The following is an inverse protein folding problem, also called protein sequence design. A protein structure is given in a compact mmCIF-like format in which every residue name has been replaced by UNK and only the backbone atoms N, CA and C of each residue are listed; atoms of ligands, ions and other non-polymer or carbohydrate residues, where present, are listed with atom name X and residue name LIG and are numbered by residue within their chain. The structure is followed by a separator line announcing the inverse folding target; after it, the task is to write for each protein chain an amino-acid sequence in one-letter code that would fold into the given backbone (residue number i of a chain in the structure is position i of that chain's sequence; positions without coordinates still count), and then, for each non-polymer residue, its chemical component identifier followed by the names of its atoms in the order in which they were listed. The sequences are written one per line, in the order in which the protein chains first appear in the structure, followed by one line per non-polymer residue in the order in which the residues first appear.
data_IF_543716946144
#
_entry.id   IF_543716946144
#
_cell.length_a   1.000
_cell.length_b   1.000
_cell.length_c   1.000
_cell.angle_alpha   90.00
_cell.angle_beta   90.00
_cell.angle_gamma   90.00
#
_symmetry.space_group_name_H-M   'P 1'
#
loop_
_entity.id
_entity.type
_entity.pdbx_description
1 polymer ?
#
# COMPACT_ATOMS: atom_id res chain seq x y z
N UNK A 1 8.30 13.98 -18.34
CA UNK A 1 8.63 14.35 -17.23
C UNK A 1 9.65 13.54 -16.33
N UNK A 2 10.31 14.02 -16.16
CA UNK A 2 11.84 12.56 -15.58
C UNK A 2 11.80 12.28 -14.27
N UNK A 3 11.89 11.21 -14.06
CA UNK A 3 11.86 10.00 -12.93
C UNK A 3 12.96 9.51 -13.05
N UNK A 4 13.94 8.92 -12.07
CA UNK A 4 15.22 8.23 -11.96
C UNK A 4 14.13 6.41 -11.81
N UNK A 5 15.18 5.51 -12.16
CA UNK A 5 14.66 4.17 -12.68
C UNK A 5 15.99 3.56 -11.97
N UNK A 6 16.47 2.43 -11.00
CA UNK A 6 17.07 1.77 -10.70
C UNK A 6 16.80 0.21 -10.85
N UNK A 7 16.88 -0.78 -11.62
CA UNK A 7 16.64 -2.42 -11.54
C UNK A 7 17.32 -2.60 -10.67
N UNK A 8 18.62 -2.35 -9.78
CA UNK A 8 19.19 -2.89 -8.65
C UNK A 8 18.30 -2.40 -7.77
N UNK A 9 18.11 -1.20 -7.54
CA UNK A 9 16.84 -0.70 -5.93
C UNK A 9 15.70 -0.82 -6.29
N UNK A 10 14.57 -0.97 -7.35
CA UNK A 10 13.34 -1.93 -7.43
C UNK A 10 13.82 -2.80 -6.86
N UNK A 11 14.52 -3.79 -7.74
CA UNK A 11 15.37 -5.49 -6.89
C UNK A 11 15.30 -5.69 -5.42
N UNK A 12 15.78 -4.27 -4.45
CA UNK A 12 16.39 -4.56 -3.38
C UNK A 12 14.44 -4.32 -2.71
N UNK A 13 14.05 -3.69 -2.82
CA UNK A 13 13.03 -2.74 -2.47
C UNK A 13 11.95 -3.98 -2.69
N UNK A 14 11.70 -5.11 -3.57
CA UNK A 14 10.97 -6.23 -4.13
C UNK A 14 11.44 -7.29 -2.63
N UNK A 15 12.38 -7.78 -2.46
CA UNK A 15 12.73 -8.51 -1.37
C UNK A 15 12.18 -7.76 -0.19
N UNK A 16 12.10 -6.93 0.35
CA UNK A 16 11.67 -6.14 1.43
C UNK A 16 10.06 -6.22 1.50
N UNK A 17 9.33 -6.90 0.61
CA UNK A 17 7.77 -6.95 0.06
C UNK A 17 7.21 -8.31 0.53
N UNK A 18 8.20 -8.88 0.06
CA UNK A 18 7.92 -10.44 0.43
C UNK A 18 7.18 -11.26 1.29
N UNK A 19 7.54 -10.57 2.47
CA UNK A 19 7.09 -10.81 3.80
C UNK A 19 5.52 -10.82 3.57
N UNK A 20 4.82 -9.76 2.81
CA UNK A 20 3.37 -9.54 2.44
C UNK A 20 2.60 -11.16 2.22
N UNK A 21 3.46 -11.69 1.78
CA UNK A 21 2.35 -12.75 1.39
C UNK A 21 1.86 -13.69 2.54
N UNK A 22 2.93 -13.28 3.92
CA UNK A 22 2.31 -13.89 4.96
C UNK A 22 2.16 -13.01 5.98
N UNK A 23 2.39 -11.77 5.96
CA UNK A 23 1.76 -11.02 6.87
C UNK A 23 0.55 -10.31 7.02
N UNK A 24 -0.44 -10.12 5.64
CA UNK A 24 -1.57 -10.06 5.78
C UNK A 24 -2.04 -11.34 5.41
N UNK A 25 -3.07 -11.32 6.51
CA UNK A 25 -4.11 -13.07 6.90
C UNK A 25 -4.54 -12.96 6.36
N UNK A 26 -5.35 -14.49 5.89
CA UNK A 26 -5.84 -15.54 4.63
C UNK A 26 -7.34 -14.54 4.76
N UNK A 27 -8.10 -13.57 5.15
CA UNK A 27 -9.34 -12.91 5.02
C UNK A 27 -9.76 -11.70 5.34
N UNK A 28 -8.60 -11.07 5.73
CA UNK A 28 -8.73 -9.42 6.39
C UNK A 28 -8.62 -8.35 5.11
N UNK A 29 -7.75 -8.33 4.39
CA UNK A 29 -7.19 -7.84 3.77
C UNK A 29 -7.08 -7.95 2.19
N UNK A 30 -7.97 -9.59 2.13
CA UNK A 30 -7.75 -9.56 0.11
C UNK A 30 -8.14 -8.67 -0.36
N UNK A 31 -7.35 -7.97 -1.26
CA UNK A 31 -7.60 -7.03 -2.60
C UNK A 31 -8.42 -7.98 -3.44
N UNK A 32 -10.15 -8.32 -3.13
CA UNK A 32 -11.13 -8.46 -3.76
C UNK A 32 -10.83 -7.59 -5.26
N UNK A 33 -10.57 -8.78 -6.40
CA UNK A 33 -10.61 -9.24 -7.73
C UNK A 33 -11.56 -9.23 -8.25
N UNK A 34 -12.21 -8.62 -9.15
CA UNK A 34 -13.46 -9.30 -9.90
C UNK A 34 -12.95 -10.27 -10.90
N UNK A 35 -14.01 -10.88 -11.45
CA UNK A 35 -14.10 -12.34 -12.76
C UNK A 35 -12.76 -11.76 -13.24
N UNK A 36 -13.08 -10.90 -13.99
CA UNK A 36 -11.75 -10.68 -15.01
C UNK A 36 -10.89 -9.88 -14.64
N UNK A 37 -10.41 -9.55 -13.56
CA UNK A 37 -8.93 -9.47 -13.11
C UNK A 37 -8.44 -10.72 -12.47
N UNK A 38 -9.63 -11.64 -12.27
CA UNK A 38 -8.80 -12.94 -11.90
C UNK A 38 -8.22 -13.63 -12.85
N UNK A 39 -9.26 -13.46 -14.49
CA UNK A 39 -8.78 -14.20 -15.14
C UNK A 39 -7.69 -13.49 -15.50
N UNK A 40 -7.68 -12.53 -15.81
CA UNK A 40 -6.55 -11.56 -16.54
C UNK A 40 -4.95 -11.54 -16.17
N UNK A 41 -5.06 -12.73 -14.82
CA UNK A 41 -3.95 -12.21 -13.85
C UNK A 41 -3.87 -13.92 -13.46
N UNK A 42 -4.94 -14.95 -13.91
CA UNK A 42 -4.77 -16.16 -13.30
C UNK A 42 -3.68 -16.69 -12.86
N UNK A 43 -2.23 -16.64 -13.96
CA UNK A 43 -1.09 -16.98 -14.05
C UNK A 43 -0.29 -16.50 -12.62
N UNK A 44 -0.39 -15.90 -12.58
CA UNK A 44 0.20 -14.67 -11.64
C UNK A 44 -0.29 -15.10 -10.16
N UNK A 45 -1.86 -15.17 -9.59
CA UNK A 45 -2.19 -15.88 -8.50
C UNK A 45 -1.64 -17.31 -8.31
N UNK A 46 -1.68 -18.66 -9.33
CA UNK A 46 -0.30 -19.32 -8.70
C UNK A 46 0.34 -19.49 -8.40
N UNK A 47 1.01 -18.32 -9.12
CA UNK A 47 2.58 -17.99 -8.15
C UNK A 47 2.58 -17.42 -7.18
N UNK A 48 1.24 -16.45 -6.41
CA UNK A 48 1.03 -15.94 -5.39
C UNK A 48 0.93 -17.02 -4.19
N UNK A 49 -0.19 -17.99 -4.80
CA UNK A 49 -0.30 -19.18 -4.19
C UNK A 49 0.74 -20.05 -3.53
N UNK A 50 1.68 -20.53 -4.25
CA UNK A 50 2.94 -21.55 -4.53
C UNK A 50 3.90 -20.52 -3.15
N UNK A 51 4.18 -19.06 -3.51
CA UNK A 51 4.73 -18.29 -2.73
C UNK A 51 4.03 -18.73 -1.40
N UNK A 52 2.95 -18.08 -1.17
CA UNK A 52 2.29 -18.34 0.20
C UNK A 52 2.19 -19.62 1.06
N UNK A 53 2.75 -20.72 0.08
CA UNK A 53 2.42 -22.23 0.81
C UNK A 53 4.32 -22.48 1.32
N UNK A 54 5.29 -21.40 0.77
CA UNK A 54 6.70 -22.08 0.57
C UNK A 54 6.78 -21.14 2.01
N UNK A 55 6.20 -19.76 2.14
CA UNK A 55 6.65 -19.24 3.25
C UNK A 55 5.83 -19.30 4.74
N UNK A 56 4.38 -20.10 4.48
CA UNK A 56 3.58 -20.02 5.50
C UNK A 56 4.73 -20.58 6.86
N UNK A 57 5.67 -21.63 6.84
CA UNK A 57 6.08 -21.79 7.75
C UNK A 57 6.68 -20.78 9.00
N UNK A 58 7.08 -19.46 8.34
CA UNK A 58 7.47 -18.36 8.75
C UNK A 58 6.76 -17.74 9.15
N UNK A 59 4.91 -18.04 9.23
CA UNK A 59 4.41 -16.45 9.85
C UNK A 59 4.44 -15.69 10.47
N UNK A 60 4.60 -16.82 12.08
CA UNK A 60 4.62 -16.00 13.40
C UNK A 60 5.85 -15.46 13.51
N UNK A 61 7.03 -16.29 13.04
CA UNK A 61 8.37 -15.24 13.19
C UNK A 61 8.47 -13.60 12.08
N UNK A 62 7.49 -13.81 11.08
CA UNK A 62 7.43 -12.77 9.74
C UNK A 62 6.60 -11.75 10.60
N UNK A 63 5.80 -12.23 11.45
CA UNK A 63 4.87 -11.61 12.06
C UNK A 63 5.46 -10.94 13.32
N UNK A 64 6.19 -11.15 14.08
CA UNK A 64 7.12 -10.54 15.45
C UNK A 64 8.28 -9.49 14.77
N UNK A 65 8.94 -10.02 13.58
CA UNK A 65 10.15 -9.35 13.35
C UNK A 65 9.96 -8.40 12.34
N UNK A 66 9.16 -8.88 10.96
CA UNK A 66 8.65 -7.93 10.18
C UNK A 66 7.82 -6.71 10.42
N UNK A 67 8.28 -5.97 11.15
CA UNK A 67 7.19 -4.68 11.17
C UNK A 67 7.26 -3.89 9.73
N UNK A 68 5.74 -3.80 9.52
CA UNK A 68 5.51 -2.95 8.65
C UNK A 68 4.33 -1.45 8.78
N UNK A 69 4.84 -0.55 9.00
CA UNK A 69 4.04 0.60 8.39
C UNK A 69 2.83 0.88 7.67
N UNK A 70 2.81 2.21 7.30
CA UNK A 70 1.85 2.06 6.55
C UNK A 70 2.15 1.77 4.81
N UNK A 71 2.50 1.81 4.75
CA UNK A 71 3.35 1.59 3.16
C UNK A 71 4.50 0.74 3.06
N UNK A 72 5.72 0.61 4.22
CA UNK A 72 6.55 -0.19 3.99
C UNK A 72 6.77 -1.05 5.32
N UNK A 73 8.17 -1.91 5.01
CA UNK A 73 8.98 -2.80 5.88
C UNK A 73 9.84 -1.68 6.58
N UNK A 74 10.23 -2.56 8.27
CA UNK A 74 11.12 -1.88 8.42
C UNK A 74 12.87 -2.27 7.27
N UNK A 75 13.04 -2.98 6.89
CA UNK A 75 13.71 -2.76 5.73
C UNK A 75 13.98 -1.75 4.71
N UNK A 76 12.55 -1.48 4.85
CA UNK A 76 12.94 -0.56 3.38
C UNK A 76 13.43 0.98 4.14
N UNK A 77 13.21 0.95 5.27
CA UNK A 77 13.14 2.43 5.99
C UNK A 77 14.70 2.28 6.35
N UNK A 78 15.46 1.19 6.56
CA UNK A 78 16.90 1.30 6.57
C UNK A 78 17.47 1.21 5.50
N UNK A 79 16.75 1.12 4.52
CA UNK A 79 17.26 1.10 2.98
C UNK A 79 17.52 2.67 2.73
N UNK A 80 16.28 3.27 3.15
CA UNK A 80 16.18 4.78 3.04
C UNK A 80 17.47 5.55 3.80
N UNK A 81 17.49 4.96 5.02
CA UNK A 81 18.55 6.14 6.05
C UNK A 81 20.05 5.61 5.39
N UNK A 82 19.70 4.58 4.75
CA UNK A 82 21.56 3.96 4.29
C UNK A 82 21.88 5.20 2.93
N UNK A 83 20.88 5.31 2.15
CA UNK A 83 20.81 6.53 0.63
C UNK A 83 20.62 8.00 1.62
N UNK A 84 19.95 7.95 2.78
CA UNK A 84 20.12 9.45 3.36
C UNK A 84 21.59 9.93 3.57
N UNK A 85 22.20 8.91 4.56
CA UNK A 85 23.73 8.99 5.58
C UNK A 85 24.64 8.60 3.94
N UNK A 86 24.38 8.52 2.68
CA UNK A 86 25.43 8.59 1.47
C UNK A 86 25.83 7.16 0.90
N UNK A 87 25.65 5.92 2.09
CA UNK A 87 25.61 4.58 2.10
C UNK A 87 25.08 4.22 1.03
N UNK A 88 25.79 3.19 0.07
CA UNK A 88 24.93 2.64 -1.07
C UNK A 88 25.03 1.22 -1.05
N UNK A 89 23.58 1.32 -1.03
CA UNK A 89 23.17 -0.42 -1.01
C UNK A 89 22.40 -0.67 -2.38
N UNK A 90 23.12 -1.58 -3.03
CA UNK A 90 23.23 -2.27 -4.37
C UNK A 90 22.02 -3.27 -4.50
N UNK A 91 22.30 -4.42 -3.06
CA UNK A 91 21.82 -5.65 -2.44
C UNK A 91 21.38 -5.43 -1.44
N UNK A 92 20.58 -6.85 -1.14
CA UNK A 92 19.76 -7.16 0.14
C UNK A 92 20.69 -7.16 0.76
N UNK A 93 21.79 -7.87 0.96
CA UNK A 93 23.14 -8.06 1.76
C UNK A 93 23.55 -6.65 2.30
N UNK A 94 23.99 -5.60 1.46
CA UNK A 94 24.08 -4.52 1.42
C UNK A 94 24.04 -3.61 2.80
N UNK A 95 22.17 -3.73 2.51
CA UNK A 95 21.23 -3.21 3.24
C UNK A 95 21.37 -4.20 4.58
N UNK A 96 21.23 -5.73 4.73
CA UNK A 96 21.45 -6.10 5.66
C UNK A 96 23.37 -6.26 7.00
N UNK A 97 23.64 -5.77 6.18
CA UNK A 97 25.30 -5.45 6.60
C UNK A 97 25.11 -4.02 7.42
N UNK A 98 24.62 -2.88 6.71
CA UNK A 98 24.30 -1.66 7.26
C UNK A 98 23.20 -1.95 8.35
N UNK A 99 22.09 -3.02 8.43
CA UNK A 99 21.19 -2.99 9.52
C UNK A 99 21.87 -3.21 10.37
N UNK A 100 22.75 -3.90 10.68
CA UNK A 100 23.34 -4.64 11.24
C UNK A 100 24.41 -4.02 12.03
N UNK A 101 24.93 -3.13 11.43
CA UNK A 101 25.64 -1.75 11.99
C UNK A 101 25.74 -0.67 12.83
N UNK A 102 23.71 -0.87 12.79
CA UNK A 102 23.09 0.85 12.93
C UNK A 102 23.69 0.30 14.71
N UNK A 103 23.26 1.66 15.15
CA UNK A 103 23.38 1.65 16.68
C UNK A 103 22.04 1.67 17.31
N UNK A 104 21.68 1.23 18.22
CA UNK A 104 20.43 1.53 19.17
C UNK A 104 19.34 2.55 18.62
N UNK A 105 19.91 3.80 18.68
CA UNK A 105 19.18 4.97 18.60
C UNK A 105 18.82 5.17 16.93
N UNK A 106 19.78 4.58 16.05
CA UNK A 106 19.40 4.64 14.55
C UNK A 106 18.21 3.94 14.49
N UNK A 107 18.66 2.85 14.92
CA UNK A 107 17.45 1.23 14.38
C UNK A 107 15.85 1.75 15.02
N UNK A 108 16.03 2.92 16.26
CA UNK A 108 14.91 3.22 16.80
C UNK A 108 14.53 4.71 16.00
N UNK A 109 15.15 5.04 15.25
CA UNK A 109 14.47 6.59 14.30
C UNK A 109 13.95 5.49 13.40
N UNK A 110 14.48 4.39 12.91
CA UNK A 110 13.77 3.78 11.31
C UNK A 110 12.31 2.91 11.71
N UNK A 111 12.14 2.27 13.05
CA UNK A 111 11.06 2.47 13.60
C UNK A 111 10.07 3.31 13.70
N UNK A 112 10.41 4.54 14.18
CA UNK A 112 9.41 5.36 14.59
C UNK A 112 9.17 5.79 13.27
N UNK A 113 9.68 6.27 12.63
CA UNK A 113 9.58 6.41 10.85
C UNK A 113 8.45 5.65 10.26
N UNK A 114 8.14 4.09 10.66
CA UNK A 114 7.34 3.42 10.29
C UNK A 114 5.74 3.81 10.88
N UNK A 115 5.91 4.83 11.79
CA UNK A 115 4.51 4.88 12.17
C UNK A 115 3.95 6.55 11.89
N UNK A 116 4.68 7.13 11.27
CA UNK A 116 4.85 8.29 11.06
C UNK A 116 3.09 8.71 9.91
N UNK A 117 2.30 9.24 10.12
CA UNK A 117 1.59 9.74 9.02
C UNK A 117 0.93 10.86 8.42
N UNK A 118 1.45 11.84 9.27
CA UNK A 118 0.97 13.23 8.53
C UNK A 118 2.95 13.90 8.96
N UNK A 119 2.79 15.02 8.17
CA UNK A 119 4.01 15.73 8.29
C UNK A 119 4.28 16.81 9.98
N UNK A 120 3.36 16.87 10.35
CA UNK A 120 3.27 17.13 11.71
C UNK A 120 3.57 16.10 13.20
N UNK A 121 3.63 14.94 12.70
CA UNK A 121 4.44 13.75 13.23
C UNK A 121 5.43 14.02 13.83
N UNK A 122 6.22 14.18 12.58
CA UNK A 122 7.81 14.36 12.53
C UNK A 122 7.98 14.38 14.10
N UNK A 123 7.74 15.34 15.30
CA UNK A 123 7.95 15.59 16.71
C UNK A 123 7.46 15.25 17.45
N UNK A 124 6.73 14.12 17.31
CA UNK A 124 6.71 12.61 18.53
C UNK A 124 7.10 11.97 18.90
N UNK A 125 7.85 12.01 20.18
CA UNK A 125 7.97 10.68 20.52
C UNK A 125 7.70 9.38 19.98
N UNK A 126 8.12 8.02 19.88
CA UNK A 126 7.39 7.15 19.33
C UNK A 126 6.48 6.76 19.95
N UNK A 127 6.32 6.65 21.38
CA UNK A 127 5.41 5.80 22.33
C UNK A 127 4.01 6.65 22.25
N UNK A 128 4.26 8.06 22.08
CA UNK A 128 3.21 8.86 21.21
C UNK A 128 2.33 8.18 20.04
N UNK A 129 3.42 8.02 19.14
CA UNK A 129 2.74 7.90 17.35
C UNK A 129 2.24 6.62 17.79
N UNK A 130 3.12 5.24 18.37
CA UNK A 130 2.93 4.27 18.50
C UNK A 130 1.13 4.12 19.58
N UNK A 131 0.91 4.94 19.83
CA UNK A 131 -0.69 4.97 20.94
C UNK A 131 -1.57 5.73 20.01
N UNK A 132 -1.06 6.84 18.88
CA UNK A 132 -1.99 6.98 18.38
C UNK A 132 -2.27 6.65 16.96
N UNK A 133 -1.94 5.95 16.73
CA UNK A 133 -1.73 4.97 15.62
C UNK A 133 -3.18 4.14 15.70
N UNK A 134 -3.10 3.44 14.35
CA UNK A 134 -4.47 3.03 14.12
C UNK A 134 -3.95 1.75 13.99
N UNK A 135 -2.61 0.84 14.10
CA UNK A 135 -2.29 -0.14 14.12
C UNK A 135 -2.84 -1.41 14.60
N UNK A 136 -3.04 -2.24 15.01
CA UNK A 136 -3.76 -3.92 15.90
C UNK A 136 -2.98 -3.19 17.01
N UNK A 137 -3.69 -3.31 18.38
CA UNK A 137 -3.27 -4.16 19.67
C UNK A 137 -1.60 -5.28 19.51
N UNK A 138 -2.15 -6.13 18.72
CA UNK A 138 -1.06 -6.75 18.83
C UNK A 138 0.44 -6.58 18.37
N UNK A 139 -0.29 -5.93 16.85
CA UNK A 139 1.08 -5.25 16.33
C UNK A 139 1.70 -3.93 16.81
N UNK A 140 1.07 -3.58 17.70
CA UNK A 140 2.00 -2.66 18.76
C UNK A 140 2.86 -3.03 19.37
N UNK A 141 2.30 -4.11 19.87
CA UNK A 141 3.33 -5.33 20.70
C UNK A 141 4.53 -5.36 20.21
N UNK A 142 4.66 -6.27 18.95
CA UNK A 142 5.79 -6.36 18.15
C UNK A 142 6.61 -5.21 18.23
N UNK A 143 5.78 -3.70 18.13
CA UNK A 143 6.45 -2.93 17.79
C UNK A 143 7.44 -2.41 18.92
N UNK A 144 6.70 -2.37 20.08
CA UNK A 144 7.22 -2.45 21.51
C UNK A 144 8.24 -3.48 21.98
N UNK A 145 8.34 -4.17 21.78
CA UNK A 145 9.29 -5.56 21.87
C UNK A 145 10.46 -5.50 20.87
N UNK A 146 10.01 -4.84 19.56
CA UNK A 146 11.51 -4.40 18.92
C UNK A 146 12.00 -3.07 19.37
N UNK A 147 11.01 -2.21 19.85
CA UNK A 147 12.03 -0.55 20.17
C UNK A 147 12.50 -0.83 21.08
N UNK A 148 12.21 -2.34 22.25
CA UNK A 148 13.00 -2.72 24.03
C UNK A 148 14.66 -2.96 23.44
N UNK A 149 14.37 -4.11 22.38
CA UNK A 149 15.65 -4.71 22.32
C UNK A 149 16.05 -4.67 20.91
N UNK A 150 16.57 -3.35 20.33
CA UNK A 150 16.76 -3.08 19.07
C UNK A 150 17.74 -3.80 17.98
N UNK A 151 18.96 -3.84 18.29
CA UNK A 151 20.05 -4.91 17.71
C UNK A 151 19.67 -5.90 18.00
N UNK A 152 19.06 -6.49 19.18
CA UNK A 152 19.10 -8.44 18.41
C UNK A 152 17.73 -8.55 17.91
N UNK A 153 16.92 -7.88 17.99
CA UNK A 153 15.33 -7.79 16.82
C UNK A 153 16.10 -7.47 15.82
N UNK A 154 16.63 -6.78 15.80
CA UNK A 154 17.58 -6.92 13.93
C UNK A 154 17.81 -7.53 13.63
N UNK A 155 19.31 -8.67 14.43
CA UNK A 155 19.72 -9.49 13.97
C UNK A 155 18.72 -10.57 14.18
N UNK A 156 17.48 -10.49 14.67
CA UNK A 156 16.49 -11.90 14.20
C UNK A 156 15.79 -11.71 13.14
N UNK A 157 15.47 -9.81 12.27
CA UNK A 157 14.72 -9.66 11.32
C UNK A 157 15.70 -10.38 9.97
N UNK A 158 17.22 -9.80 10.20
CA UNK A 158 18.26 -10.01 8.99
C UNK A 158 18.25 -11.54 8.90
N UNK A 159 18.12 -12.45 10.02
CA UNK A 159 18.31 -13.81 9.80
C UNK A 159 17.36 -14.37 8.94
N UNK A 160 15.72 -13.95 9.70
CA UNK A 160 14.78 -14.15 9.02
C UNK A 160 14.64 -13.82 7.01
N UNK A 161 15.43 -12.83 6.91
CA UNK A 161 15.40 -12.26 5.98
C UNK A 161 16.29 -12.88 4.83
N UNK A 162 17.04 -13.53 5.15
CA UNK A 162 18.36 -14.15 4.81
C UNK A 162 17.09 -15.72 4.46
N UNK A 163 16.28 -16.04 4.96
CA UNK A 163 15.96 -17.11 5.00
C UNK A 163 14.51 -17.01 3.83
N UNK A 164 14.18 -16.24 4.22
CA UNK A 164 12.89 -15.99 3.09
C UNK A 164 13.20 -15.67 1.79
N UNK A 165 14.40 -14.54 1.83
CA UNK A 165 14.66 -14.43 0.15
C UNK A 165 15.21 -15.71 -0.63
N UNK A 166 15.94 -16.84 0.53
CA UNK A 166 16.45 -17.77 -0.35
C UNK A 166 15.21 -18.84 -1.02
N UNK A 167 14.10 -18.74 -0.27
CA UNK A 167 12.37 -19.10 -0.61
C UNK A 167 12.19 -18.50 -2.15
N UNK A 168 11.99 -17.09 -1.63
CA UNK A 168 11.80 -16.21 -2.79
C UNK A 168 12.37 -15.99 -4.05
N UNK A 169 13.40 -16.29 -4.14
CA UNK A 169 14.48 -16.19 -5.25
C UNK A 169 14.28 -16.56 -6.76
N UNK A 170 13.57 -18.01 -6.61
CA UNK A 170 13.41 -18.46 -7.98
C UNK A 170 11.93 -17.75 -8.48
N UNK A 171 10.92 -17.00 -7.67
CA UNK A 171 10.26 -16.28 -8.29
C UNK A 171 10.98 -15.37 -8.96
N UNK A 172 11.38 -14.60 -7.81
CA UNK A 172 12.02 -13.50 -8.33
C UNK A 172 12.88 -13.02 -9.32
N UNK A 173 13.20 -13.91 -9.81
CA UNK A 173 14.39 -14.22 -11.21
C UNK A 173 13.56 -14.75 -12.20
N UNK A 174 11.89 -15.65 -11.86
CA UNK A 174 10.82 -15.50 -12.90
C UNK A 174 10.50 -14.08 -13.68
N UNK A 175 10.36 -12.84 -12.75
CA UNK A 175 9.90 -11.68 -12.78
C UNK A 175 10.82 -10.83 -13.63
N UNK A 176 11.85 -11.38 -13.80
CA UNK A 176 13.19 -10.17 -13.72
C UNK A 176 13.16 -9.76 -15.24
N UNK A 177 12.73 -10.62 -16.12
CA UNK A 177 12.33 -10.74 -17.46
C UNK A 177 11.04 -9.54 -17.65
N UNK A 178 10.13 -9.82 -16.79
CA UNK A 178 8.66 -8.93 -17.39
C UNK A 178 9.00 -8.21 -16.73
N UNK A 179 9.92 -7.30 -15.68
CA UNK A 179 9.88 -6.12 -14.89
C UNK A 179 10.77 -5.31 -16.24
N UNK A 180 12.08 -5.83 -16.35
CA UNK A 180 13.03 -4.98 -18.03
C UNK A 180 12.12 -5.31 -18.58
N UNK A 181 10.88 -5.72 -19.20
CA UNK A 181 10.15 -5.63 -20.71
C UNK A 181 9.46 -4.39 -20.32
N UNK A 182 8.86 -4.32 -19.23
CA UNK A 182 8.12 -3.14 -19.01
C UNK A 182 8.40 -2.13 -18.21
N UNK A 183 9.81 -1.97 -17.64
CA UNK A 183 10.37 -0.96 -17.58
C UNK A 183 10.93 0.01 -18.94
N UNK A 184 11.19 -0.62 -19.79
CA UNK A 184 11.79 -0.31 -21.10
C UNK A 184 9.84 0.45 -21.84
N UNK A 185 9.24 -0.16 -21.39
CA UNK A 185 8.17 0.71 -22.48
C UNK A 185 7.21 1.53 -21.21
N UNK A 186 7.71 1.72 -20.12
CA UNK A 186 7.07 2.63 -19.39
C UNK A 186 7.23 3.86 -19.00
N UNK A 187 6.24 4.93 -18.83
CA UNK A 187 6.04 5.82 -19.07
C UNK A 187 5.05 6.49 -18.02
N UNK A 188 5.96 7.60 -17.19
CA UNK A 188 5.39 8.29 -16.44
C UNK A 188 3.69 9.12 -16.44
N UNK A 189 3.87 9.52 -17.75
CA UNK A 189 3.22 10.55 -18.23
C UNK A 189 1.87 9.61 -18.55
N UNK A 190 1.74 8.78 -19.54
CA UNK A 190 1.04 7.46 -19.94
C UNK A 190 0.07 7.11 -18.70
N UNK A 191 1.20 6.63 -17.52
CA UNK A 191 0.69 6.14 -16.62
C UNK A 191 -0.28 6.92 -15.47
N UNK A 192 -0.01 8.11 -15.18
CA UNK A 192 -1.00 9.59 -14.88
C UNK A 192 -1.64 9.16 -15.67
N UNK A 193 -1.92 9.35 -16.53
CA UNK A 193 -3.53 9.72 -17.10
C UNK A 193 -4.42 7.93 -17.06
N UNK A 194 -3.86 7.21 -16.08
CA UNK A 194 -4.53 6.20 -16.11
C UNK A 194 -5.04 6.25 -14.68
N UNK A 195 -4.39 6.81 -14.15
CA UNK A 195 -4.91 7.18 -12.71
C UNK A 195 -6.01 7.72 -12.31
N UNK A 196 -6.87 7.64 -11.17
CA UNK A 196 -7.65 8.25 -10.94
C UNK A 196 -7.28 10.24 -10.72
N UNK A 197 -7.62 10.86 -10.77
CA UNK A 197 -7.28 12.44 -10.55
C UNK A 197 -6.24 12.94 -9.60
N UNK A 198 -6.99 12.39 -8.16
CA UNK A 198 -6.87 12.71 -7.26
C UNK A 198 -5.53 11.85 -6.85
N UNK A 199 -4.83 11.38 -7.75
CA UNK A 199 -3.48 10.27 -7.35
C UNK A 199 -2.22 11.15 -8.18
N UNK A 200 -2.84 11.33 -9.73
CA UNK A 200 -2.13 11.98 -10.41
C UNK A 200 -1.58 13.07 -10.07
N UNK A 201 -2.36 14.06 -9.32
CA UNK A 201 -1.61 15.91 -9.22
C UNK A 201 -0.86 15.33 -8.20
N UNK A 202 -0.49 14.70 -6.83
CA UNK A 202 0.60 14.19 -6.64
C UNK A 202 1.79 14.05 -7.02
N UNK A 203 1.49 13.47 -7.86
CA UNK A 203 2.83 12.74 -8.67
C UNK A 203 3.14 13.98 -9.88
N UNK A 204 2.58 14.78 -10.13
CA UNK A 204 2.51 15.84 -10.76
C UNK A 204 3.72 16.98 -9.99
N UNK A 205 3.66 17.15 -8.94
CA UNK A 205 4.42 18.30 -8.13
C UNK A 205 5.81 18.55 -8.91
N UNK A 206 6.36 19.48 -9.12
CA UNK A 206 7.79 19.50 -9.21
C UNK A 206 8.26 19.73 -8.02
N UNK A 207 8.55 19.78 -6.78
CA UNK A 207 8.77 19.90 -5.93
C UNK A 207 9.62 18.68 -5.23
N UNK A 208 9.33 17.35 -5.94
CA UNK A 208 9.75 16.09 -5.66
C UNK A 208 11.03 15.23 -6.92
N UNK A 209 11.87 14.98 -6.62
CA UNK A 209 12.73 13.88 -7.24
C UNK A 209 12.08 12.62 -6.80
N UNK A 210 11.25 12.43 -8.19
CA UNK A 210 10.77 11.07 -8.53
C UNK A 210 11.72 10.25 -8.67
N UNK A 211 11.40 8.80 -8.03
CA UNK A 211 11.85 7.60 -8.23
C UNK A 211 10.97 6.57 -8.35
N UNK A 212 11.06 5.63 -9.39
CA UNK A 212 10.52 4.92 -9.87
C UNK A 212 11.05 3.41 -9.69
N UNK A 213 10.49 2.47 -8.69
CA UNK A 213 10.10 0.57 -8.38
C UNK A 213 9.17 0.00 -8.90
N UNK A 214 10.04 -0.77 -9.97
CA UNK A 214 9.01 -1.95 -10.63
C UNK A 214 8.96 -3.09 -10.05
N UNK A 215 8.11 -3.50 -9.66
CA UNK A 215 7.45 -4.91 -8.59
C UNK A 215 7.14 -5.62 -9.60
N UNK A 216 7.26 -6.98 -9.58
CA UNK A 216 7.24 -8.40 -10.05
C UNK A 216 5.61 -8.26 -9.99
N UNK A 217 5.23 -9.11 -11.49
CA UNK A 217 3.28 -8.86 -11.25
C UNK A 217 2.62 -9.61 -10.30
N UNK A 218 3.43 -10.34 -9.07
CA UNK A 218 2.83 -11.06 -8.19
C UNK A 218 2.80 -10.47 -6.92
N UNK A 219 3.30 -9.27 -7.05
CA UNK A 219 3.80 -8.23 -5.77
C UNK A 219 2.81 -7.21 -6.39
N UNK A 220 1.17 -7.39 -6.08
CA UNK A 220 0.12 -6.17 -6.23
C UNK A 220 0.41 -5.15 -5.23
N UNK A 221 0.73 -4.30 -6.05
CA UNK A 221 0.90 -3.02 -5.34
C UNK A 221 1.14 -1.35 -6.06
N UNK A 222 0.63 -0.80 -5.72
CA UNK A 222 0.62 1.01 -5.87
C UNK A 222 0.62 1.36 -4.80
N UNK A 223 1.74 2.25 -4.75
CA UNK A 223 1.94 3.32 -3.12
C UNK A 223 3.24 4.04 -3.22
N UNK A 224 3.01 5.30 -2.97
CA UNK A 224 3.50 6.74 -2.85
C UNK A 224 4.02 6.39 -1.28
N UNK A 225 5.77 6.93 -1.44
CA UNK A 225 6.11 7.46 -0.40
C UNK A 225 7.32 8.23 -0.73
N UNK A 226 6.88 9.67 0.34
CA UNK A 226 7.87 10.59 0.61
C UNK A 226 8.70 10.32 1.23
N UNK A 227 10.57 10.51 0.76
CA UNK A 227 11.70 10.72 2.04
C UNK A 227 12.49 11.59 1.64
N UNK A 228 13.00 11.67 2.47
CA UNK A 228 14.36 12.81 2.32
C UNK A 228 15.68 12.34 2.49
N UNK A 229 16.34 12.72 1.42
CA UNK A 229 17.45 12.59 1.18
C UNK A 229 18.60 14.11 1.28
N UNK A 230 19.02 14.18 2.01
CA UNK A 230 20.09 15.45 2.13
C UNK A 230 19.08 16.91 2.23
N UNK A 231 18.19 16.82 2.78
CA UNK A 231 17.14 17.90 2.63
C UNK A 231 16.45 18.51 1.26
N UNK A 232 17.02 16.96 -0.17
CA UNK A 232 15.90 17.02 -1.19
C UNK A 232 14.54 16.20 -0.74
N UNK A 233 13.35 16.49 -1.06
CA UNK A 233 12.18 15.74 -1.03
C UNK A 233 12.01 14.80 -2.35
N UNK A 234 11.90 13.72 -1.82
CA UNK A 234 11.91 12.37 -2.97
C UNK A 234 10.80 11.71 -2.68
N UNK A 235 9.87 11.53 -3.65
CA UNK A 235 8.46 10.50 -4.38
C UNK A 235 9.27 9.57 -4.93
N UNK A 236 8.89 8.35 -4.06
CA UNK A 236 9.16 6.79 -4.51
C UNK A 236 7.79 6.50 -4.99
N UNK A 237 7.07 6.11 -6.17
CA UNK A 237 6.88 5.30 -6.65
C UNK A 237 6.67 3.75 -7.06
N UNK A 238 6.20 2.80 -5.88
CA UNK A 238 6.09 1.61 -6.04
C UNK A 238 4.96 1.26 -6.67
N UNK A 239 5.53 0.20 -8.03
CA UNK A 239 4.11 -0.41 -9.07
C UNK A 239 4.82 -1.70 -8.92
N UNK A 240 3.73 -2.57 -9.35
CA UNK A 240 3.60 -3.84 -10.05
C UNK A 240 3.64 -3.52 -11.54
N UNK A 241 4.15 -4.60 -11.75
CA UNK A 241 4.65 -4.47 -13.21
C UNK A 241 3.05 -4.32 -13.98
N UNK A 242 2.14 -3.52 -14.85
CA UNK A 242 1.35 -3.93 -15.39
C UNK A 242 0.24 -3.44 -14.56
N UNK A 243 0.35 -2.85 -13.69
CA UNK A 243 -0.55 -2.35 -12.37
C UNK A 243 -1.78 -1.52 -12.55
N UNK A 244 -1.00 -0.79 -14.14
CA UNK A 244 -2.54 0.15 -14.95
C UNK A 244 -3.43 -0.98 -15.45
N UNK A 245 -3.62 -2.43 -15.63
CA UNK A 245 -4.42 -2.97 -16.01
C UNK A 245 -5.35 -2.93 -15.26
N UNK A 246 -5.16 -3.13 -14.10
CA UNK A 246 -6.26 -2.95 -12.72
C UNK A 246 -6.76 -1.52 -12.49
N UNK A 247 -6.48 -0.82 -13.26
CA UNK A 247 -7.16 0.16 -13.33
C UNK A 247 -8.53 0.42 -14.50
N UNK A 248 -9.46 0.84 -14.32
CA UNK A 248 -10.77 0.62 -15.36
C UNK A 248 -10.51 2.09 -15.85
N UNK A 249 -10.82 2.11 -16.99
CA UNK A 249 -11.16 3.06 -17.58
C UNK A 249 -12.29 3.96 -17.33
N UNK A 250 -12.11 5.36 -17.01
CA UNK A 250 -13.89 6.10 -16.12
C UNK A 250 -14.43 5.88 -17.33
N UNK A 251 -14.59 5.33 -18.43
CA UNK A 251 -15.88 5.34 -19.31
C UNK A 251 -16.26 3.75 -19.68
N UNK A 252 -15.89 2.93 -19.39
CA UNK A 252 -16.33 1.24 -19.22
C UNK A 252 -17.06 1.21 -18.00
N UNK A 253 -18.25 1.63 -17.26
CA UNK A 253 -18.63 0.77 -16.37
C UNK A 253 -19.20 -0.18 -16.52
N UNK A 254 -18.45 -1.38 -16.23
CA UNK A 254 -19.10 -3.09 -16.98
C UNK A 254 -20.17 -3.52 -16.22
N UNK A 255 -20.79 -4.64 -16.57
CA UNK A 255 -21.94 -4.87 -15.76
C UNK A 255 -21.42 -5.40 -14.50
N UNK A 256 -20.56 -6.53 -14.23
CA UNK A 256 -20.06 -6.28 -13.46
C UNK A 256 -19.58 -5.56 -12.10
N UNK A 257 -18.92 -4.91 -12.45
CA UNK A 257 -18.98 -3.25 -12.22
C UNK A 257 -19.75 -2.00 -11.85
N UNK A 258 -20.69 -2.52 -12.16
CA UNK A 258 -22.42 -1.98 -11.95
C UNK A 258 -22.73 -3.01 -10.93
N UNK A 259 -22.54 -3.87 -11.04
CA UNK A 259 -23.30 -5.18 -9.72
C UNK A 259 -22.60 -5.03 -8.18
N UNK A 260 -21.18 -4.29 -8.83
CA UNK A 260 -20.42 -4.41 -7.16
C UNK A 260 -20.93 -2.85 -6.70
N UNK A 261 -20.72 -1.66 -7.67
CA UNK A 261 -21.10 -0.76 -6.61
C UNK A 261 -22.53 -1.35 -6.45
N UNK A 262 -23.60 -1.29 -6.89
CA UNK A 262 -24.85 -1.87 -6.23
C UNK A 262 -25.10 -2.86 -5.31
N UNK A 263 -24.36 -3.63 -5.87
CA UNK A 263 -24.22 -4.78 -3.40
C UNK A 263 -23.41 -3.90 -2.76
N UNK A 264 -22.34 -3.02 -3.24
CA UNK A 264 -22.03 -2.51 -1.88
C UNK A 264 -22.78 -1.34 -1.39
N UNK A 265 -23.48 0.07 -1.87
CA UNK A 265 -24.66 0.43 -1.76
C UNK A 265 -25.83 -0.21 -1.03
N UNK A 266 -26.41 -1.56 -1.64
CA UNK A 266 -27.64 -2.04 -0.95
C UNK A 266 -27.64 -2.55 0.46
N UNK A 267 -26.13 -2.46 1.10
CA UNK A 267 -25.76 -2.74 2.52
C UNK A 267 -26.16 -1.23 3.17
N UNK A 268 -27.37 -1.31 4.54
CA UNK A 268 -27.37 -0.36 5.09
C UNK A 268 -26.36 0.68 5.66
N UNK A 269 -25.67 -0.62 6.69
CA UNK A 269 -24.78 0.05 7.48
C UNK A 269 -23.39 0.58 6.54
N UNK A 270 -23.44 -0.14 5.46
CA UNK A 270 -22.21 0.54 4.87
C UNK A 270 -22.80 1.75 3.95
N UNK A 271 -23.70 2.12 3.81
CA UNK A 271 -24.41 3.13 3.05
C UNK A 271 -24.63 3.94 3.97
N UNK A 272 -24.86 4.03 5.36
CA UNK A 272 -24.82 5.16 6.34
C UNK A 272 -23.20 5.56 6.57
N UNK A 273 -22.44 4.46 6.68
CA UNK A 273 -21.14 4.55 6.98
C UNK A 273 -20.22 5.64 5.89
N UNK A 274 -20.56 5.59 4.82
CA UNK A 274 -20.22 6.11 3.68
C UNK A 274 -21.03 8.11 3.82
N UNK A 275 -22.37 8.13 4.03
CA UNK A 275 -22.74 9.18 4.34
C UNK A 275 -22.16 9.74 5.35
N UNK A 276 -21.70 9.54 6.36
CA UNK A 276 -20.95 9.56 7.63
C UNK A 276 -19.66 10.26 7.95
N UNK A 277 -18.27 9.41 6.55
CA UNK A 277 -17.18 9.68 6.39
C UNK A 277 -17.08 10.87 5.32
N UNK A 278 -18.53 11.28 4.42
CA UNK A 278 -18.03 12.15 3.75
C UNK A 278 -18.49 13.64 4.65
N UNK A 279 -18.60 13.70 6.13
CA UNK A 279 -18.52 14.83 6.86
C UNK A 279 -17.75 15.39 7.01
N UNK A 280 -17.55 17.00 7.35
CA UNK A 280 -16.02 17.50 7.38
C UNK A 280 -15.42 17.00 9.19
N UNK A 281 -14.19 16.91 9.12
CA UNK A 281 -13.55 16.20 10.78
C UNK A 281 -14.31 15.44 11.62
N UNK A 282 -14.83 14.00 10.33
CA UNK A 282 -15.00 12.61 11.07
C UNK A 282 -14.11 12.17 11.58
N UNK A 283 -14.89 11.70 12.78
CA UNK A 283 -13.92 10.30 13.83
C UNK A 283 -14.52 8.87 13.58
N UNK A 284 -13.46 8.03 12.84
CA UNK A 284 -14.26 6.87 13.28
C UNK A 284 -14.99 6.33 14.26
N UNK A 285 -14.48 6.63 15.64
CA UNK A 285 -15.01 6.25 16.78
C UNK A 285 -16.21 6.58 17.18
N UNK A 286 -16.70 7.98 16.46
CA UNK A 286 -18.09 8.87 16.70
C UNK A 286 -19.24 8.12 15.53
N UNK A 287 -18.42 8.11 14.45
CA UNK A 287 -19.73 7.09 13.80
C UNK A 287 -20.00 5.74 13.84
N UNK A 288 -18.44 4.79 14.59
CA UNK A 288 -18.91 3.65 15.35
C UNK A 288 -20.21 3.88 16.56
N UNK A 289 -19.89 5.16 17.26
CA UNK A 289 -20.79 5.30 18.38
C UNK A 289 -21.92 5.28 17.87
N UNK A 290 -22.31 6.31 16.61
CA UNK A 290 -23.11 6.91 16.11
C UNK A 290 -24.15 5.38 15.47
N UNK A 291 -23.71 5.25 14.78
CA UNK A 291 -23.93 3.75 13.92
C UNK A 291 -23.98 2.05 14.69
N UNK A 292 -24.07 2.46 16.14
CA UNK A 292 -23.86 1.11 16.86
C UNK A 292 -23.09 -0.17 16.32
N UNK A 293 -21.93 0.41 15.70
CA UNK A 293 -21.12 -0.63 15.59
C UNK A 293 -19.38 -0.78 15.53
N UNK A 294 -18.40 -1.30 15.21
CA UNK A 294 -16.97 -1.22 16.06
C UNK A 294 -15.98 0.28 14.90
N UNK A 295 -15.33 0.62 15.51
CA UNK A 295 -14.34 1.21 14.97
C UNK A 295 -13.78 0.73 13.47
N UNK A 296 -13.26 -0.93 14.09
CA UNK A 296 -13.00 -1.68 13.12
C UNK A 296 -13.79 -2.00 11.94
N UNK A 297 -15.35 -2.18 12.09
CA UNK A 297 -16.47 -2.29 11.42
C UNK A 297 -16.34 -0.49 10.13
N UNK A 298 -16.22 0.50 10.95
CA UNK A 298 -16.79 1.58 10.26
C UNK A 298 -15.22 1.50 9.09
N UNK A 299 -13.60 1.70 9.45
CA UNK A 299 -12.79 1.26 8.73
C UNK A 299 -12.84 0.29 7.62
N UNK A 300 -13.05 -0.96 7.93
CA UNK A 300 -13.43 -1.94 7.09
C UNK A 300 -14.59 -1.35 5.94
N UNK A 301 -15.77 -1.08 6.68
CA UNK A 301 -16.63 -0.37 5.01
C UNK A 301 -16.14 0.69 4.23
N UNK A 302 -15.47 1.69 5.13
CA UNK A 302 -14.56 2.84 4.28
C UNK A 302 -13.37 2.11 3.54
N UNK A 303 -13.01 1.04 3.71
CA UNK A 303 -12.15 0.58 2.48
C UNK A 303 -12.78 -0.43 1.56
N UNK A 304 -13.81 -0.99 1.79
CA UNK A 304 -14.67 -1.15 0.74
C UNK A 304 -15.26 -0.56 -0.48
N UNK A 305 -15.62 0.43 -0.07
CA UNK A 305 -16.11 1.65 -0.64
C UNK A 305 -15.13 2.38 -1.21
N UNK A 306 -13.61 2.73 -0.79
CA UNK A 306 -12.76 3.07 -1.57
C UNK A 306 -12.12 2.06 -2.54
N UNK A 307 -12.11 1.07 -2.36
CA UNK A 307 -11.58 -0.17 -3.33
C UNK A 307 -11.88 -0.17 -4.56
N UNK A 308 -13.31 0.05 -4.33
CA UNK A 308 -14.86 0.23 -5.04
C UNK A 308 -14.95 1.32 -5.80
N UNK A 309 -13.78 2.61 -5.37
CA UNK A 309 -13.71 3.46 -6.31
C UNK A 309 -14.73 4.49 -6.41
N UNK A 310 -15.54 4.11 -4.95
CA UNK A 310 -16.61 5.00 -4.38
C UNK A 310 -16.76 6.12 -3.67
N UNK A 311 -15.65 6.18 -2.93
CA UNK A 311 -14.74 7.02 -2.32
C UNK A 311 -13.40 7.29 -2.81
N UNK A 312 -13.14 8.30 -3.07
CA UNK A 312 -11.71 8.89 -3.00
C UNK A 312 -11.12 10.00 -2.32
N UNK A 313 -9.92 9.57 -2.29
CA UNK A 313 -9.25 10.59 -0.57
C UNK A 313 -9.24 12.31 -1.44
N UNK A 314 -9.63 12.61 -0.61
CA UNK A 314 -9.41 14.47 -0.87
C UNK A 314 -8.46 14.80 -0.53
N UNK A 315 -7.74 15.99 -1.27
CA UNK A 315 -6.68 16.92 -1.36
C UNK A 315 -6.23 17.88 -0.69
N UNK A 316 -7.63 18.53 -0.71
CA UNK A 316 -7.66 19.88 -0.27
C UNK A 316 -8.23 19.73 1.02
N UNK A 317 -7.60 20.07 2.12
CA UNK A 317 -7.52 20.06 3.36
C UNK A 317 -8.88 21.21 4.56
N UNK A 318 -9.50 21.40 3.64
CA UNK A 318 -11.05 22.08 4.22
C UNK A 318 -11.50 21.19 4.25
N UNK A 319 -12.35 20.35 3.55
CA UNK A 319 -13.76 19.95 3.25
C UNK A 319 -13.69 18.12 3.60
N UNK A 320 -12.50 17.61 4.73
CA UNK A 320 -12.79 16.47 4.79
C UNK A 320 -12.13 15.38 3.95
N UNK A 321 -11.60 13.81 4.53
CA UNK A 321 -10.78 13.46 4.47
C UNK A 321 -11.30 12.50 3.07
N UNK A 322 -12.75 12.81 2.47
CA UNK A 322 -12.77 11.48 1.35
C UNK A 322 -13.84 12.49 0.54
N UNK A 323 -13.70 12.40 -0.87
CA UNK A 323 -14.61 13.10 -1.58
C UNK A 323 -15.77 11.36 -2.52
N UNK A 324 -16.37 12.11 -2.72
CA UNK A 324 -17.74 11.04 -3.70
C UNK A 324 -16.92 10.64 -4.83
N UNK A 325 -17.01 9.80 -5.70
CA UNK A 325 -16.58 9.27 -6.92
C UNK A 325 -17.63 9.83 -7.60
N UNK A 326 -18.27 10.95 -7.89
CA UNK A 326 -19.86 11.64 -8.54
C UNK A 326 -20.02 11.14 -9.79
N UNK A 327 -18.62 10.79 -10.69
CA UNK A 327 -18.50 10.10 -12.03
C UNK A 327 -18.98 8.84 -12.27
N UNK A 328 -18.30 7.82 -11.68
CA UNK A 328 -18.50 6.59 -10.96
C UNK A 328 -20.29 6.34 -10.89
N UNK A 329 -21.13 7.06 -9.87
CA UNK A 329 -21.92 7.06 -9.24
C UNK A 329 -22.94 7.72 -10.43
N UNK A 330 -22.91 8.72 -10.85
CA UNK A 330 -23.53 9.50 -12.25
C UNK A 330 -23.78 8.14 -13.29
N UNK A 331 -22.61 7.33 -13.92
CA UNK A 331 -22.83 6.50 -14.80
C UNK A 331 -23.60 5.27 -14.24
N UNK A 332 -23.50 4.77 -12.67
CA UNK A 332 -24.13 3.74 -12.35
C UNK A 332 -25.99 4.00 -12.35
N UNK A 333 -26.03 5.53 -12.29
CA UNK A 333 -27.53 5.81 -12.09
C UNK A 333 -27.95 5.84 -13.69
N UNK A 334 -27.38 6.52 -14.43
CA UNK A 334 -27.57 6.63 -16.01
C UNK A 334 -28.10 5.06 -16.73
N UNK A 335 -27.18 4.02 -16.14
CA UNK A 335 -27.33 3.02 -16.61
C UNK A 335 -28.30 2.08 -15.99
N UNK A 336 -29.18 2.71 -14.51
CA UNK A 336 -30.23 2.39 -14.23
C UNK A 336 -31.40 2.90 -15.31
N UNK A 337 -31.06 3.96 -15.11
CA UNK A 337 -32.30 4.88 -16.27
C UNK A 337 -32.61 4.00 -17.22
N UNK A 338 -31.48 3.70 -17.86
CA UNK A 338 -31.25 3.30 -19.49
C UNK A 338 -32.03 1.90 -19.26
N UNK A 339 -31.70 1.21 -18.28
CA UNK A 339 -32.37 -0.61 -18.24
C UNK A 339 -33.06 -0.66 -17.43
N UNK A 340 -34.09 -0.38 -16.86
CA UNK A 340 -35.10 0.49 -15.89
C UNK A 340 -36.48 1.13 -17.03
N UNK A 341 -35.78 1.52 -17.84
CA UNK A 341 -36.62 2.82 -18.71
C UNK A 341 -37.18 3.71 -17.84
N UNK A 342 -36.78 4.29 -17.11
CA UNK A 342 -37.67 5.21 -15.58
C UNK A 342 -37.37 6.45 -16.80
N UNK A 343 -37.22 6.84 -17.70
CA UNK A 343 -37.62 8.02 -18.22
C UNK A 343 -38.66 7.99 -19.53
N UNK A 344 -39.26 6.60 -19.91
CA UNK A 344 -40.71 6.05 -20.58
C UNK A 344 -41.74 6.74 -20.01
N UNK A 345 -42.68 7.32 -20.23
CA UNK A 345 -44.00 7.70 -19.67
C UNK A 345 -45.36 7.04 -19.96
#
# INVERSE_FOLDING_TARGET
MDYQYSEQASSVVEYFFMPLFISFGDKEDAMEFTAKEKENFKDYFEVIEDIKLKLAPFKEEARHYYLFGYSISLLHAVYYDAEENGVRCETVKDVHDYALSLSKEKIRKCIAYLLINHKKDNQKDFWTLLEESTIKAETKWYFSQFYRNPQESMKQLVDLSIQLNKIYRPYFEKGLTIRQSYAKQFSLEKFIQKLPANIGENLLSEEFERHIYILSPWLIRLSMIDFSIKDKFRLGLIITCHIENFFHSEDDLDDEDFSIVLKLLSDTSRYQVLLEVLKPNFKSKDIAKQLNITAAAVSFHTQKLVNAQILQFNTEDEDGKYNLNKKLLNNVLEKMVEDFKLNEK
#
